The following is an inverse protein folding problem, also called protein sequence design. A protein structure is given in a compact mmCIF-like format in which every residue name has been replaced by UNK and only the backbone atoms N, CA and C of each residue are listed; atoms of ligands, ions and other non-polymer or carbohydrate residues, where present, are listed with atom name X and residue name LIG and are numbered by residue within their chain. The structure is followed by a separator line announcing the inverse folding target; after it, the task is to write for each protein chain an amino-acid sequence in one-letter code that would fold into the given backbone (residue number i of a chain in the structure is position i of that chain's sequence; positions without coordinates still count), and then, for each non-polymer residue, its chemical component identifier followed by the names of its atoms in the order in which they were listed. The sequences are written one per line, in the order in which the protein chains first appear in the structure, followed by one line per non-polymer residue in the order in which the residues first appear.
data_IF_153083907530
#
_entry.id   IF_153083907530
#
_cell.length_a   1.000
_cell.length_b   1.000
_cell.length_c   1.000
_cell.angle_alpha   90.00
_cell.angle_beta   90.00
_cell.angle_gamma   90.00
#
_symmetry.space_group_name_H-M   'P 1'
#
loop_
_entity.id
_entity.type
_entity.pdbx_description
1 polymer ?
#
# COMPACT_ATOMS: atom_id res chain seq x y z
N UNK A 1 -4.88 23.02 27.69
CA UNK A 1 -5.72 22.54 26.68
C UNK A 1 -4.78 22.09 25.09
N UNK A 2 -4.44 20.25 25.03
CA UNK A 2 -4.09 19.53 23.86
C UNK A 2 -4.00 20.34 22.67
N UNK A 3 -3.07 21.12 21.75
CA UNK A 3 -3.27 21.67 20.62
C UNK A 3 -4.16 20.61 19.54
N UNK A 4 -4.98 20.60 18.94
CA UNK A 4 -5.40 20.10 17.85
C UNK A 4 -5.00 19.25 17.33
N UNK A 5 -4.69 17.88 16.49
CA UNK A 5 -4.09 17.42 15.35
C UNK A 5 -3.92 17.84 14.30
N UNK A 6 -2.81 18.63 13.30
CA UNK A 6 -2.68 18.62 12.31
C UNK A 6 -3.04 17.95 11.11
N UNK A 7 -4.31 17.58 10.71
CA UNK A 7 -4.51 16.26 9.57
C UNK A 7 -4.48 16.73 7.88
N UNK A 8 -3.63 18.25 8.23
CA UNK A 8 -4.20 19.00 6.56
C UNK A 8 -3.02 17.80 5.49
N UNK A 9 -2.43 17.49 5.94
CA UNK A 9 -1.52 16.70 4.54
C UNK A 9 -1.59 14.95 4.46
N UNK A 10 -2.36 14.53 5.53
CA UNK A 10 -2.83 13.62 5.67
C UNK A 10 -3.35 12.86 4.30
N UNK A 11 -4.08 12.85 3.42
CA UNK A 11 -4.93 12.35 2.41
C UNK A 11 -3.71 12.55 1.36
N UNK A 12 -2.74 13.26 1.30
CA UNK A 12 -1.37 13.32 0.40
C UNK A 12 -0.18 12.14 0.77
N UNK A 13 -0.11 12.32 2.17
CA UNK A 13 1.15 11.13 3.01
C UNK A 13 0.21 9.85 2.15
N UNK A 14 -1.22 9.25 2.95
CA UNK A 14 -2.12 8.08 2.13
C UNK A 14 -1.71 7.92 1.10
N UNK A 15 -2.32 8.79 -0.04
CA UNK A 15 -1.98 8.54 -1.41
C UNK A 15 -0.79 8.46 -1.97
N UNK A 16 0.24 8.96 -1.18
CA UNK A 16 1.93 8.70 -1.36
C UNK A 16 2.42 7.16 -1.27
N UNK A 17 1.89 6.40 0.10
CA UNK A 17 1.72 5.33 0.73
C UNK A 17 1.57 4.10 0.07
N UNK A 18 -0.37 4.42 -0.90
CA UNK A 18 -0.84 3.80 -1.95
C UNK A 18 0.05 3.28 -3.12
N UNK A 19 0.44 4.76 -3.64
CA UNK A 19 1.36 4.78 -4.93
C UNK A 19 2.37 3.85 -4.91
N UNK A 20 3.32 4.01 -3.86
CA UNK A 20 4.82 2.86 -2.79
C UNK A 20 4.39 1.27 -3.28
N UNK A 21 3.16 1.43 -2.35
CA UNK A 21 2.82 -0.15 -1.97
C UNK A 21 2.41 -0.86 -3.41
N UNK A 22 1.44 -0.02 -4.27
CA UNK A 22 1.36 -0.41 -5.64
C UNK A 22 2.48 -1.00 -6.68
N UNK A 23 3.35 0.26 -6.19
CA UNK A 23 4.72 0.09 -7.18
C UNK A 23 5.22 -0.99 -6.52
N UNK A 24 5.56 -1.42 -5.40
CA UNK A 24 6.26 -2.61 -4.91
C UNK A 24 5.59 -3.94 -5.01
N UNK A 25 4.37 -3.68 -5.40
CA UNK A 25 3.65 -4.50 -5.54
C UNK A 25 3.80 -5.12 -6.98
N UNK A 26 3.88 -4.15 -7.87
CA UNK A 26 4.17 -4.35 -9.56
C UNK A 26 5.53 -4.91 -9.59
N UNK A 27 6.44 -4.29 -9.10
CA UNK A 27 7.68 -4.59 -8.91
C UNK A 27 7.73 -6.11 -8.65
N UNK A 28 7.29 -7.00 -7.89
CA UNK A 28 7.25 -7.97 -7.13
C UNK A 28 7.21 -9.09 -8.42
N UNK A 29 5.59 -8.73 -9.19
CA UNK A 29 5.07 -9.73 -9.54
C UNK A 29 6.27 -9.33 -11.13
N UNK A 30 6.83 -8.43 -11.72
CA UNK A 30 7.18 -8.39 -12.78
C UNK A 30 8.56 -9.02 -12.27
N UNK A 31 9.38 -9.13 -10.96
CA UNK A 31 10.62 -10.15 -10.48
C UNK A 31 10.37 -11.40 -10.85
N UNK A 32 8.91 -11.56 -10.83
CA UNK A 32 8.21 -12.93 -10.37
C UNK A 32 8.44 -13.84 -11.91
N UNK A 33 7.87 -12.76 -13.10
CA UNK A 33 7.63 -13.08 -14.19
C UNK A 33 9.01 -13.27 -14.76
N UNK A 34 9.70 -12.63 -14.60
CA UNK A 34 11.47 -12.39 -14.72
C UNK A 34 12.07 -13.76 -14.79
N UNK A 35 11.76 -13.97 -13.48
CA UNK A 35 13.00 -15.22 -12.99
C UNK A 35 11.87 -16.70 -12.36
N UNK A 36 11.30 -16.58 -12.70
CA UNK A 36 10.31 -17.78 -12.15
C UNK A 36 10.66 -18.91 -12.63
N UNK A 37 11.84 -19.28 -13.47
CA UNK A 37 11.95 -20.67 -13.41
C UNK A 37 13.43 -21.10 -12.67
N UNK A 38 13.95 -19.82 -12.13
CA UNK A 38 15.52 -20.03 -11.31
C UNK A 38 14.87 -19.74 -9.20
N UNK A 39 13.29 -19.64 -9.47
CA UNK A 39 13.24 -19.56 -7.83
C UNK A 39 12.59 -20.87 -7.07
N UNK A 40 12.87 -20.83 -5.72
CA UNK A 40 12.23 -21.90 -5.20
C UNK A 40 10.57 -22.02 -5.17
N UNK A 41 10.00 -22.81 -4.71
CA UNK A 41 8.46 -22.84 -4.18
C UNK A 41 8.24 -22.15 -3.05
N UNK A 42 8.85 -21.84 -2.50
CA UNK A 42 9.11 -21.08 -1.21
C UNK A 42 9.06 -19.63 -0.86
N UNK A 43 9.88 -19.30 -2.24
CA UNK A 43 10.45 -17.81 -2.93
C UNK A 43 8.85 -17.11 -3.44
N UNK A 44 8.61 -17.99 -4.28
CA UNK A 44 6.91 -18.00 -5.06
C UNK A 44 6.10 -17.48 -3.81
N UNK A 45 5.83 -18.33 -2.62
CA UNK A 45 4.96 -18.29 -1.50
C UNK A 45 5.05 -17.19 -0.91
N UNK A 46 6.49 -17.14 -0.43
CA UNK A 46 6.70 -15.87 0.47
C UNK A 46 6.48 -14.41 -0.10
N UNK A 47 6.46 -14.24 -1.69
CA UNK A 47 6.57 -13.45 -2.44
C UNK A 47 4.78 -13.22 -2.75
N UNK A 48 3.97 -13.92 -2.88
CA UNK A 48 2.46 -13.79 -3.03
C UNK A 48 1.77 -13.76 -1.71
N UNK A 49 2.44 -14.25 -0.60
CA UNK A 49 1.59 -13.85 0.76
C UNK A 49 1.84 -12.48 1.01
N UNK A 50 3.55 -11.96 0.64
CA UNK A 50 3.46 -10.36 0.67
C UNK A 50 2.58 -9.21 -0.78
N UNK A 51 2.46 -9.65 -1.58
CA UNK A 51 1.59 -9.32 -2.40
C UNK A 51 -0.21 -9.31 -1.81
N UNK A 52 -0.69 -10.63 -1.63
CA UNK A 52 -1.86 -10.01 -1.08
C UNK A 52 -1.58 -9.58 0.37
N UNK A 53 -0.86 -9.12 1.31
CA UNK A 53 -0.86 -8.23 2.52
C UNK A 53 -0.75 -6.98 2.08
N UNK A 54 0.04 -6.83 0.91
CA UNK A 54 0.19 -4.79 -0.03
C UNK A 54 -0.99 -4.91 -0.43
N UNK A 55 -2.25 -5.71 -1.34
CA UNK A 55 -3.62 -5.31 -1.49
C UNK A 55 -4.33 -5.18 -0.73
N UNK A 56 -4.41 -6.04 0.80
CA UNK A 56 -5.38 -5.58 2.18
C UNK A 56 -4.87 -4.15 2.43
N UNK A 57 -3.56 -3.58 2.40
CA UNK A 57 -3.07 -2.78 2.74
C UNK A 57 -3.51 -1.57 1.85
N UNK A 58 -3.49 -1.50 0.91
CA UNK A 58 -4.14 -0.64 -0.36
C UNK A 58 -5.72 -0.32 0.15
N UNK A 59 -6.48 -1.58 0.13
CA UNK A 59 -7.71 -1.38 0.82
C UNK A 59 -8.14 -0.36 2.33
N UNK A 60 -7.56 -0.66 2.99
CA UNK A 60 -7.08 -0.26 4.63
C UNK A 60 -6.58 1.44 3.86
N UNK A 61 -5.83 1.86 3.22
CA UNK A 61 -5.69 3.37 3.01
C UNK A 61 -6.53 3.58 2.28
N UNK A 62 -7.15 3.20 1.14
CA UNK A 62 -8.52 3.72 0.49
C UNK A 62 -9.51 3.89 1.33
N UNK A 63 -9.68 3.30 2.52
CA UNK A 63 -10.51 3.46 3.38
C UNK A 63 -10.42 4.96 4.16
N UNK A 64 -9.16 5.04 4.55
CA UNK A 64 -8.56 6.00 5.69
C UNK A 64 -8.43 7.39 4.53
N UNK A 65 -8.27 7.12 3.47
CA UNK A 65 -8.26 8.98 2.61
C UNK A 65 -9.66 8.69 2.51
N UNK A 66 -10.48 8.11 2.57
CA UNK A 66 -11.89 8.52 2.23
C UNK A 66 -12.17 9.41 3.73
N UNK A 67 -11.68 9.12 4.44
CA UNK A 67 -12.66 9.52 6.01
C UNK A 67 -11.23 10.97 6.07
N UNK A 68 -10.42 10.60 6.11
CA UNK A 68 -9.42 12.27 5.97
C UNK A 68 -10.22 13.05 4.76
N UNK A 69 -10.11 12.61 3.60
CA UNK A 69 -10.88 13.69 2.98
C UNK A 69 -12.62 14.54 2.99
N UNK A 70 -13.10 13.84 4.03
CA UNK A 70 -14.34 13.80 4.81
C UNK A 70 -14.22 14.92 5.58
N UNK A 71 -12.93 14.57 6.31
CA UNK A 71 -12.81 15.18 7.79
C UNK A 71 -11.72 17.05 7.34
N UNK A 72 -11.52 16.96 6.00
CA UNK A 72 -10.78 17.85 5.43
C UNK A 72 -12.50 18.75 4.50
N UNK A 73 -13.36 18.97 4.67
CA UNK A 73 -14.35 19.18 3.72
C UNK A 73 -15.47 19.59 4.53
N UNK A 74 -15.29 19.45 5.96
CA UNK A 74 -16.32 20.36 7.04
C UNK A 74 -15.48 21.18 8.24
#
# INVERSE_FOLDING_TARGET
MAKPDDRSDNVEKIQHAISNTVENFREAEDFVQAHRDEMSAKDLADIDAKNHRRQEAIEGFRSEMKDEARSQRT
#
